data_IF_588592770695
#
_entry.id   IF_588592770695
#
_cell.length_a   1.000
_cell.length_b   1.000
_cell.length_c   1.000
_cell.angle_alpha   90.00
_cell.angle_beta   90.00
_cell.angle_gamma   90.00
#
_symmetry.space_group_name_H-M   'P 1'
#
loop_
_entity.id
_entity.type
_entity.pdbx_description
1 polymer ?
#
# COMPACT_ATOMS: atom_id res chain seq x y z
N UNK A 1 20.42 42.37 39.48
CA UNK A 1 19.13 43.17 38.45
C UNK A 1 17.99 43.00 38.89
N UNK A 2 17.26 43.40 39.70
CA UNK A 2 15.72 43.37 40.37
C UNK A 2 15.43 44.32 39.31
N UNK A 3 13.77 44.35 39.17
CA UNK A 3 12.65 45.14 39.25
C UNK A 3 11.64 43.98 38.88
N UNK A 4 10.68 44.78 40.07
CA UNK A 4 9.17 44.59 39.70
C UNK A 4 8.61 46.00 39.54
N UNK A 5 7.23 45.93 39.61
CA UNK A 5 6.20 46.93 38.94
C UNK A 5 5.31 46.97 37.95
N UNK A 6 3.80 46.85 37.42
CA UNK A 6 2.55 47.09 38.83
C UNK A 6 1.52 47.05 37.87
N UNK A 7 0.46 46.69 38.61
CA UNK A 7 -0.74 47.12 38.79
C UNK A 7 -1.97 47.19 37.63
N UNK A 8 -3.00 46.66 38.15
CA UNK A 8 -4.54 46.68 37.71
C UNK A 8 -4.78 48.38 37.86
N UNK A 9 -5.97 48.86 36.27
CA UNK A 9 -6.77 49.46 37.06
C UNK A 9 -7.13 49.73 35.54
N UNK A 10 -8.86 49.37 35.53
CA UNK A 10 -9.46 50.04 34.09
C UNK A 10 -11.25 49.32 34.31
N UNK A 11 -11.41 49.59 35.57
CA UNK A 11 -13.07 49.86 35.86
C UNK A 11 -13.51 51.08 36.02
N UNK A 12 -14.71 51.29 35.08
CA UNK A 12 -15.84 53.04 35.84
C UNK A 12 -14.89 53.77 35.23
N UNK A 13 -15.62 54.38 34.00
CA UNK A 13 -15.85 55.76 33.81
C UNK A 13 -16.82 56.00 32.45
N UNK A 14 -17.83 55.82 32.62
CA UNK A 14 -19.01 56.44 31.48
C UNK A 14 -20.73 55.64 31.95
N UNK A 15 -21.01 55.32 32.71
CA UNK A 15 -22.44 55.74 33.07
C UNK A 15 -22.64 56.72 33.39
N UNK A 16 -24.04 57.28 32.85
CA UNK A 16 -24.60 58.13 32.85
C UNK A 16 -25.01 58.99 31.56
N UNK A 17 -25.67 58.76 30.74
CA UNK A 17 -26.64 59.80 30.22
C UNK A 17 -27.88 59.44 29.88
N UNK A 18 -29.26 58.86 30.56
CA UNK A 18 -30.42 58.66 30.04
C UNK A 18 -31.07 59.21 29.13
N UNK A 19 -32.57 58.85 28.52
CA UNK A 19 -33.54 58.48 29.67
C UNK A 19 -34.19 57.48 29.08
N UNK A 20 -35.20 56.72 29.62
CA UNK A 20 -36.06 55.63 29.42
C UNK A 20 -37.42 55.92 28.71
N UNK A 21 -37.93 54.87 27.56
CA UNK A 21 -39.25 54.62 28.11
C UNK A 21 -39.70 53.40 27.73
N UNK A 22 -40.64 52.76 28.53
CA UNK A 22 -42.08 52.18 28.63
C UNK A 22 -41.67 50.32 28.01
N UNK A 23 -42.11 49.88 29.41
CA UNK A 23 -42.68 48.98 29.73
C UNK A 23 -43.83 48.33 28.90
N UNK A 24 -44.01 47.49 27.66
CA UNK A 24 -44.43 46.39 27.50
C UNK A 24 -44.63 45.16 27.25
N UNK A 25 -45.23 44.17 27.78
CA UNK A 25 -44.99 42.52 27.75
C UNK A 25 -45.14 42.37 26.60
N UNK A 26 -44.49 40.99 25.58
CA UNK A 26 -44.77 40.17 24.58
C UNK A 26 -46.14 39.69 24.97
N UNK A 27 -47.38 39.43 23.99
CA UNK A 27 -48.28 38.98 24.20
C UNK A 27 -47.92 37.38 24.16
N UNK A 28 -48.63 36.23 25.02
CA UNK A 28 -49.15 35.17 25.24
C UNK A 28 -49.53 34.43 23.84
N UNK A 29 -48.78 33.97 22.86
CA UNK A 29 -49.34 33.25 21.76
C UNK A 29 -49.52 31.97 22.25
N UNK A 30 -51.73 31.30 21.74
CA UNK A 30 -51.79 30.10 22.14
C UNK A 30 -51.16 28.78 20.82
N UNK A 31 -51.03 28.15 21.33
CA UNK A 31 -50.26 26.93 20.53
C UNK A 31 -51.15 27.07 19.11
N UNK A 32 -50.09 27.32 17.95
CA UNK A 32 -50.68 27.02 16.46
C UNK A 32 -50.07 25.63 16.02
N UNK A 33 -51.07 24.74 15.61
CA UNK A 33 -50.95 23.67 15.19
C UNK A 33 -49.45 23.76 14.29
N UNK A 34 -48.95 22.54 14.22
CA UNK A 34 -47.53 22.73 13.42
C UNK A 34 -47.75 22.45 12.14
N UNK A 35 -47.28 23.49 11.31
CA UNK A 35 -47.32 23.24 9.78
C UNK A 35 -45.90 22.96 9.56
N UNK A 36 -46.21 21.64 8.83
CA UNK A 36 -45.12 20.54 7.99
C UNK A 36 -44.31 21.68 7.20
N UNK A 37 -43.84 22.49 7.88
CA UNK A 37 -42.39 23.27 7.66
C UNK A 37 -40.94 22.10 7.81
N UNK A 38 -40.37 21.81 6.73
CA UNK A 38 -39.12 20.85 6.80
C UNK A 38 -38.40 20.75 8.26
N UNK A 39 -38.26 20.13 9.15
CA UNK A 39 -37.29 20.26 10.46
C UNK A 39 -35.49 19.97 9.24
N UNK A 40 -35.43 20.72 9.05
CA UNK A 40 -33.70 20.61 8.99
C UNK A 40 -33.48 20.81 10.33
N UNK A 41 -33.06 19.57 10.69
CA UNK A 41 -32.23 19.11 12.37
C UNK A 41 -31.17 19.06 11.93
N UNK A 42 -30.44 20.53 12.88
CA UNK A 42 -29.00 20.99 12.75
C UNK A 42 -28.00 19.18 12.55
N UNK A 43 -27.11 19.28 11.82
CA UNK A 43 -26.58 17.75 11.46
C UNK A 43 -25.69 17.24 13.11
N UNK A 44 -25.47 18.60 14.34
CA UNK A 44 -24.73 18.62 15.20
C UNK A 44 -25.83 17.84 16.63
N UNK A 45 -26.73 18.50 16.06
CA UNK A 45 -28.20 17.83 17.78
C UNK A 45 -29.19 16.84 17.03
N UNK A 46 -28.54 16.13 16.00
CA UNK A 46 -29.49 14.61 15.56
C UNK A 46 -28.59 13.42 16.32
N UNK A 47 -29.15 13.38 17.34
CA UNK A 47 -28.89 12.20 17.89
C UNK A 47 -28.82 11.03 16.93
N UNK A 48 -27.76 10.78 15.73
CA UNK A 48 -28.65 10.10 14.84
C UNK A 48 -27.74 8.87 14.99
N UNK A 49 -28.08 7.92 15.87
CA UNK A 49 -27.12 6.47 16.23
C UNK A 49 -26.80 6.07 14.49
N UNK A 50 -27.48 6.27 13.39
CA UNK A 50 -26.54 5.61 12.32
C UNK A 50 -25.10 5.94 11.83
N UNK A 51 -24.57 6.98 12.83
CA UNK A 51 -23.59 7.63 12.36
C UNK A 51 -22.07 7.21 13.77
N UNK A 52 -22.85 6.37 14.41
CA UNK A 52 -22.26 6.08 15.50
C UNK A 52 -22.02 4.54 15.44
N UNK A 53 -22.89 3.35 14.34
CA UNK A 53 -23.01 1.97 14.00
C UNK A 53 -22.05 1.66 13.62
N UNK A 54 -21.31 1.02 13.36
CA UNK A 54 -20.13 0.38 12.39
C UNK A 54 -20.94 0.03 11.22
N UNK A 55 -21.71 -1.00 10.84
CA UNK A 55 -22.01 -1.21 9.82
C UNK A 55 -22.82 -0.08 8.89
N UNK A 56 -23.53 0.45 9.55
CA UNK A 56 -24.07 2.07 8.63
C UNK A 56 -22.84 2.57 8.10
N UNK A 57 -21.88 2.97 8.92
CA UNK A 57 -20.70 3.36 8.75
C UNK A 57 -19.90 2.78 7.07
N UNK A 58 -19.90 1.48 7.51
CA UNK A 58 -19.20 0.74 6.54
C UNK A 58 -20.05 0.95 4.90
N UNK A 59 -21.51 0.88 5.26
CA UNK A 59 -22.60 0.76 4.27
C UNK A 59 -22.39 2.64 3.33
N UNK A 60 -21.83 3.33 4.14
CA UNK A 60 -22.07 4.74 3.12
C UNK A 60 -20.30 4.67 3.19
N UNK A 61 -19.55 4.48 3.91
CA UNK A 61 -18.63 4.75 3.69
C UNK A 61 -18.03 4.06 2.42
N UNK A 62 -18.29 3.06 1.65
CA UNK A 62 -17.98 1.69 0.55
C UNK A 62 -18.64 3.02 -0.57
N UNK A 63 -19.52 3.91 -0.47
CA UNK A 63 -19.82 5.26 -1.49
C UNK A 63 -19.02 6.03 -1.63
N UNK A 64 -17.71 6.25 -0.71
CA UNK A 64 -16.85 7.56 -0.81
C UNK A 64 -15.91 7.57 -1.51
N UNK A 65 -15.42 8.87 -2.18
CA UNK A 65 -14.67 8.80 -2.67
C UNK A 65 -13.05 8.61 -1.73
N UNK A 66 -12.01 8.76 -2.24
CA UNK A 66 -10.67 8.17 -1.29
C UNK A 66 -10.47 9.44 -0.69
N UNK A 67 -10.91 11.06 -1.29
CA UNK A 67 -10.53 12.02 -0.26
C UNK A 67 -11.71 12.26 0.64
N UNK A 68 -12.57 11.75 0.37
CA UNK A 68 -14.00 11.47 1.38
C UNK A 68 -13.76 11.12 2.39
N UNK A 69 -13.48 9.92 2.63
CA UNK A 69 -12.48 8.98 3.00
C UNK A 69 -11.31 9.26 3.84
N UNK A 70 -10.95 10.39 3.07
CA UNK A 70 -9.72 10.88 4.09
C UNK A 70 -10.23 11.82 5.24
N UNK A 71 -11.58 12.76 4.76
CA UNK A 71 -11.96 13.95 5.83
C UNK A 71 -13.00 13.04 6.74
N UNK A 72 -13.34 11.90 6.50
CA UNK A 72 -14.14 11.11 7.36
C UNK A 72 -13.11 10.46 8.40
N UNK A 73 -11.93 10.35 8.25
CA UNK A 73 -11.17 9.58 9.22
C UNK A 73 -11.00 10.30 10.30
N UNK A 74 -11.12 11.85 9.81
CA UNK A 74 -10.23 13.02 10.96
C UNK A 74 -11.44 13.46 12.48
N UNK A 75 -13.17 12.65 11.33
CA UNK A 75 -14.58 13.04 12.35
C UNK A 75 -13.97 12.27 13.95
N UNK A 76 -13.76 11.18 14.10
CA UNK A 76 -13.60 10.31 14.97
C UNK A 76 -13.18 8.61 15.20
N UNK A 77 -12.45 8.34 16.40
CA UNK A 77 -11.89 7.22 16.41
C UNK A 77 -12.70 5.98 15.76
N UNK A 78 -13.94 6.14 16.04
CA UNK A 78 -14.65 5.09 15.17
C UNK A 78 -14.95 5.35 13.46
N UNK A 79 -14.87 6.41 13.04
CA UNK A 79 -14.79 6.65 11.16
C UNK A 79 -13.52 6.61 11.46
N UNK A 80 -12.29 6.96 11.93
CA UNK A 80 -10.91 6.96 11.69
C UNK A 80 -10.77 5.05 11.41
N UNK A 81 -11.23 4.10 12.19
CA UNK A 81 -11.18 2.56 12.14
C UNK A 81 -11.93 2.20 11.03
N UNK A 82 -13.19 2.65 10.59
CA UNK A 82 -14.19 1.98 9.24
C UNK A 82 -13.47 2.83 8.32
N UNK A 83 -13.00 4.35 8.18
CA UNK A 83 -12.18 4.69 6.73
C UNK A 83 -11.02 4.34 6.65
N UNK A 84 -10.43 3.99 7.40
CA UNK A 84 -8.88 3.05 7.25
C UNK A 84 -9.04 1.77 6.94
N UNK A 85 -9.87 0.89 6.65
CA UNK A 85 -10.19 -0.65 6.71
C UNK A 85 -9.88 -0.73 4.80
N UNK A 86 -9.29 -1.70 5.09
CA UNK A 86 -8.57 -2.44 4.02
C UNK A 86 -9.50 -2.52 2.66
N UNK A 87 -10.67 -2.90 2.88
CA UNK A 87 -11.98 -3.60 2.01
C UNK A 87 -12.07 -1.82 1.36
N UNK A 88 -12.64 -1.19 2.39
CA UNK A 88 -13.27 0.20 2.10
C UNK A 88 -12.26 0.79 1.34
N UNK A 89 -11.47 1.36 1.69
CA UNK A 89 -9.91 1.92 0.46
C UNK A 89 -9.77 1.15 -0.19
N UNK A 90 -9.36 -0.13 -0.33
CA UNK A 90 -9.13 -0.62 -1.75
C UNK A 90 -10.48 -0.85 -2.82
N UNK A 91 -11.60 -0.73 -2.33
CA UNK A 91 -12.82 -0.48 -3.11
C UNK A 91 -12.93 1.29 -3.36
N UNK A 92 -12.45 2.35 -2.77
CA UNK A 92 -12.93 3.76 -3.36
C UNK A 92 -11.00 3.36 -4.15
N UNK A 93 -10.14 3.21 -3.84
CA UNK A 93 -8.95 3.06 -4.96
C UNK A 93 -9.64 2.55 -6.30
N UNK A 94 -10.09 1.28 -6.12
CA UNK A 94 -10.71 0.49 -7.68
C UNK A 94 -11.64 1.22 -8.07
N UNK A 95 -12.74 1.68 -7.90
CA UNK A 95 -13.88 2.09 -8.51
C UNK A 95 -13.53 3.42 -9.56
N UNK A 96 -12.35 4.45 -9.55
CA UNK A 96 -12.27 5.41 -10.37
C UNK A 96 -11.73 4.62 -12.00
N UNK A 97 -10.91 3.75 -11.47
CA UNK A 97 -10.32 2.78 -12.39
C UNK A 97 -10.77 1.72 -13.42
N UNK A 98 -12.20 1.50 -12.46
CA UNK A 98 -13.14 -0.24 -13.22
C UNK A 98 -11.92 -1.03 -12.89
N UNK A 99 -10.85 -1.02 -11.85
CA UNK A 99 -9.98 -2.64 -11.63
C UNK A 99 -11.05 -3.15 -10.81
N UNK A 100 -10.79 -4.38 -11.20
CA UNK A 100 -11.50 -5.91 -10.85
C UNK A 100 -11.20 -6.30 -9.25
N UNK A 101 -9.80 -6.27 -9.41
CA UNK A 101 -9.08 -6.69 -7.94
C UNK A 101 -7.81 -5.93 -7.65
N UNK A 102 -7.34 -5.52 -6.45
CA UNK A 102 -6.42 -5.28 -6.13
C UNK A 102 -5.49 -6.30 -4.88
N UNK A 103 -4.65 -7.21 -5.27
CA UNK A 103 -3.79 -7.38 -4.07
C UNK A 103 -3.14 -7.24 -3.18
N UNK A 104 -2.95 -7.90 -2.37
CA UNK A 104 -1.96 -7.52 -1.59
C UNK A 104 -2.21 -6.05 -0.44
N UNK A 105 -1.03 -5.50 0.84
CA UNK A 105 -0.99 -4.69 1.77
C UNK A 105 -0.27 -3.73 1.33
N UNK A 106 -0.33 -2.70 1.16
CA UNK A 106 0.93 -1.62 1.01
C UNK A 106 1.27 -1.55 2.51
N UNK A 107 2.19 -1.05 2.39
CA UNK A 107 2.94 -1.08 3.80
C UNK A 107 2.66 -0.16 4.75
N UNK A 108 2.11 1.49 4.17
CA UNK A 108 1.41 2.54 4.75
C UNK A 108 0.02 2.63 4.13
N UNK A 109 -0.65 3.34 4.58
CA UNK A 109 -2.01 3.62 4.47
C UNK A 109 -2.03 4.89 3.56
N UNK A 110 -0.83 5.44 3.21
CA UNK A 110 -0.91 6.78 2.58
C UNK A 110 0.21 6.24 0.94
N UNK A 111 -0.44 5.18 0.85
CA UNK A 111 -0.22 4.42 -0.25
C UNK A 111 -2.35 4.89 -1.34
N UNK A 112 -3.01 5.09 -0.16
CA UNK A 112 -4.50 4.64 -0.71
C UNK A 112 -4.65 6.15 -0.87
N UNK A 113 -4.12 7.08 -0.38
CA UNK A 113 -4.54 8.57 -0.87
C UNK A 113 -4.94 9.36 -1.30
N UNK A 114 -3.66 8.88 -2.70
CA UNK A 114 -3.57 9.86 -3.80
C UNK A 114 -4.02 8.12 -5.03
N UNK A 115 -5.25 8.37 -5.60
CA UNK A 115 -5.68 7.76 -5.96
C UNK A 115 -5.39 8.40 -7.59
N UNK A 116 -4.32 8.23 -8.40
CA UNK A 116 -3.77 8.79 -9.28
C UNK A 116 -3.07 7.57 -10.40
N UNK A 117 -2.97 7.64 -11.54
CA UNK A 117 -2.87 6.82 -12.66
C UNK A 117 -1.34 6.66 -12.26
N UNK A 118 -0.31 7.83 -11.67
CA UNK A 118 0.78 7.14 -11.51
C UNK A 118 0.89 6.05 -10.62
N UNK A 119 0.40 5.51 -9.65
CA UNK A 119 0.06 4.84 -9.14
C UNK A 119 0.49 3.16 -9.66
N UNK A 120 -0.19 3.45 -10.56
CA UNK A 120 -0.27 1.72 -11.93
C UNK A 120 1.03 2.24 -12.30
N UNK A 121 1.32 0.73 -12.22
CA UNK A 121 2.41 0.32 -13.50
C UNK A 121 2.13 -0.88 -14.14
N UNK A 122 2.50 -1.34 -15.46
CA UNK A 122 2.89 -2.48 -16.25
C UNK A 122 4.31 -3.40 -15.26
N UNK A 123 4.15 -4.23 -15.17
CA UNK A 123 5.76 -5.24 -15.23
C UNK A 123 5.71 -5.75 -16.25
N UNK A 124 6.73 -5.48 -17.34
CA UNK A 124 7.66 -5.46 -18.17
C UNK A 124 8.53 -6.44 -17.81
N UNK A 125 9.01 -7.65 -18.38
CA UNK A 125 10.13 -8.95 -17.87
C UNK A 125 11.41 -8.29 -18.97
N UNK A 126 12.63 -7.96 -18.58
CA UNK A 126 13.43 -8.00 -19.99
C UNK A 126 13.47 -8.64 -20.43
N UNK A 127 13.49 -8.72 -21.81
CA UNK A 127 13.97 -9.70 -23.09
C UNK A 127 15.25 -9.72 -23.48
N UNK A 128 16.22 -10.35 -24.30
CA UNK A 128 17.26 -10.12 -25.06
C UNK A 128 16.62 -8.95 -25.98
N UNK A 129 17.37 -8.10 -26.31
CA UNK A 129 16.78 -6.84 -27.46
C UNK A 129 15.81 -5.75 -27.35
N UNK A 130 15.66 -5.75 -25.94
CA UNK A 130 14.85 -4.74 -25.36
C UNK A 130 16.22 -3.79 -24.99
N UNK A 131 15.24 -2.54 -25.41
CA UNK A 131 15.81 -0.92 -25.31
C UNK A 131 14.69 -0.31 -24.90
N UNK A 132 14.52 0.97 -24.12
CA UNK A 132 14.20 1.50 -23.42
C UNK A 132 13.17 2.26 -24.55
N UNK A 133 13.79 2.80 -25.52
CA UNK A 133 12.86 3.13 -26.29
C UNK A 133 11.98 2.43 -27.38
N UNK A 134 12.25 0.71 -27.56
CA UNK A 134 11.16 -0.18 -28.10
C UNK A 134 10.33 0.01 -27.05
N UNK A 135 10.84 -0.66 -25.87
CA UNK A 135 9.54 -0.38 -25.35
C UNK A 135 8.87 0.74 -24.87
N UNK A 136 9.09 2.28 -24.96
CA UNK A 136 8.42 3.35 -25.07
C UNK A 136 7.25 3.22 -26.24
N UNK A 137 7.94 2.67 -27.64
CA UNK A 137 7.23 2.44 -28.49
C UNK A 137 6.29 1.27 -28.12
N UNK A 138 6.50 0.13 -27.53
CA UNK A 138 5.49 -0.96 -27.65
C UNK A 138 4.26 -0.36 -26.97
N UNK A 139 4.39 0.48 -25.98
CA UNK A 139 3.66 0.65 -24.72
C UNK A 139 3.13 1.75 -24.90
N UNK A 140 3.62 2.62 -26.14
CA UNK A 140 2.71 3.95 -26.54
C UNK A 140 3.42 5.22 -25.17
N UNK A 141 4.58 5.13 -24.55
CA UNK A 141 4.76 6.09 -23.29
C UNK A 141 6.30 6.70 -23.77
N UNK A 142 6.83 7.96 -22.79
CA UNK A 142 7.66 8.30 -23.28
C UNK A 142 9.24 7.63 -22.00
N UNK A 143 10.07 7.58 -23.02
CA UNK A 143 11.76 7.53 -22.43
C UNK A 143 11.50 7.67 -21.15
N UNK A 144 11.56 9.06 -21.21
CA UNK A 144 11.78 9.79 -19.47
C UNK A 144 11.22 9.48 -18.63
N UNK A 145 9.54 9.06 -18.79
CA UNK A 145 9.11 8.41 -18.27
C UNK A 145 9.05 7.03 -17.22
N UNK A 146 9.58 5.92 -18.38
CA UNK A 146 10.11 4.80 -17.76
C UNK A 146 11.25 4.76 -16.86
N UNK A 147 11.89 6.07 -17.64
CA UNK A 147 13.18 6.40 -16.39
C UNK A 147 12.94 6.66 -15.37
N UNK A 148 12.16 7.58 -14.78
CA UNK A 148 11.56 8.17 -13.96
C UNK A 148 11.02 7.17 -13.32
N UNK A 149 10.42 6.34 -13.07
CA UNK A 149 9.27 5.66 -12.74
C UNK A 149 9.97 4.33 -11.80
N UNK A 150 11.43 4.04 -12.81
CA UNK A 150 12.86 3.17 -12.38
C UNK A 150 13.75 3.33 -11.58
N UNK A 151 13.64 4.89 -11.35
CA UNK A 151 14.95 5.11 -10.75
C UNK A 151 15.94 4.79 -11.70
N UNK A 152 16.02 5.44 -12.79
CA UNK A 152 17.12 4.89 -13.97
C UNK A 152 17.74 6.91 -14.07
N UNK A 153 18.94 7.22 -14.13
CA UNK A 153 19.77 7.91 -15.04
C UNK A 153 20.14 8.04 -16.47
N UNK A 154 20.47 6.97 -16.84
CA UNK A 154 20.84 6.32 -18.20
C UNK A 154 20.17 4.65 -18.79
N UNK A 155 20.56 4.66 -20.23
CA UNK A 155 20.09 3.73 -20.80
C UNK A 155 21.05 2.79 -20.47
N UNK A 156 21.92 2.57 -20.08
CA UNK A 156 22.41 1.24 -19.39
C UNK A 156 22.16 0.70 -18.56
N UNK A 157 21.49 0.82 -17.57
CA UNK A 157 20.63 0.45 -16.66
C UNK A 157 19.71 -0.18 -16.76
N UNK A 158 19.65 -0.98 -18.15
CA UNK A 158 18.38 -1.79 -18.93
C UNK A 158 18.67 -3.15 -18.28
N UNK A 159 19.98 -3.49 -18.61
CA UNK A 159 20.76 -5.06 -18.77
C UNK A 159 20.66 -5.30 -17.18
N UNK A 160 20.91 -4.51 -16.28
CA UNK A 160 20.96 -5.01 -15.21
C UNK A 160 19.98 -5.24 -13.93
N UNK A 161 18.65 -5.30 -14.98
CA UNK A 161 17.21 -5.66 -13.93
C UNK A 161 17.00 -6.78 -14.31
N UNK A 162 16.00 -7.74 -13.61
CA UNK A 162 15.04 -8.24 -14.17
C UNK A 162 13.69 -7.93 -15.05
N UNK A 163 13.72 -7.01 -14.39
CA UNK A 163 12.19 -6.11 -15.07
C UNK A 163 12.15 -4.68 -14.88
N UNK A 164 11.12 -4.08 -16.13
CA UNK A 164 11.11 -2.65 -15.72
C UNK A 164 9.24 -2.28 -15.53
N UNK A 165 9.29 -1.43 -14.94
CA UNK A 165 8.14 -0.70 -14.24
C UNK A 165 8.00 0.12 -15.50
N UNK A 166 6.46 -0.08 -16.30
CA UNK A 166 6.20 0.51 -17.51
C UNK A 166 4.73 1.85 -16.77
N UNK A 167 5.39 2.79 -16.96
CA UNK A 167 3.63 3.97 -16.70
C UNK A 167 2.66 3.34 -17.31
N UNK A 168 1.87 3.45 -17.03
CA UNK A 168 0.16 3.41 -17.75
C UNK A 168 -0.14 4.73 -18.26
N UNK A 169 -0.32 5.12 -19.66
CA UNK A 169 -0.68 5.89 -20.33
C UNK A 169 -1.90 6.35 -20.89
N UNK A 170 -3.01 4.87 -20.87
CA UNK A 170 -4.03 4.25 -20.94
C UNK A 170 -4.86 3.89 -20.09
N UNK A 171 -6.08 4.19 -19.48
CA UNK A 171 -6.34 4.21 -18.19
C UNK A 171 -7.30 3.02 -18.34
N UNK A 172 -7.82 2.89 -19.80
CA UNK A 172 -8.67 1.41 -20.42
C UNK A 172 -7.89 0.25 -20.40
N UNK A 173 -6.70 0.11 -20.01
CA UNK A 173 -5.99 -1.20 -19.51
C UNK A 173 -6.19 -1.62 -18.39
N UNK A 174 -6.46 -0.84 -17.55
CA UNK A 174 -6.84 -1.15 -15.87
C UNK A 174 -8.26 -2.14 -15.61
N UNK A 175 -9.38 -1.81 -16.72
CA UNK A 175 -10.69 -1.72 -16.43
C UNK A 175 -10.92 -3.78 -16.85
N UNK A 176 -11.50 -4.11 -15.58
CA UNK A 176 -11.57 -5.56 -15.35
C UNK A 176 -10.33 -6.08 -14.74
N UNK A 177 -8.86 -5.31 -14.58
CA UNK A 177 -7.94 -6.13 -14.23
C UNK A 177 -7.78 -6.47 -13.04
N UNK A 178 -6.57 -7.87 -12.68
CA UNK A 178 -5.78 -7.63 -11.76
C UNK A 178 -4.88 -6.87 -10.85
N UNK A 179 -4.52 -5.81 -9.91
CA UNK A 179 -3.19 -5.49 -10.05
C UNK A 179 -3.02 -5.75 -8.47
N UNK A 180 -1.74 -6.15 -8.33
CA UNK A 180 -0.96 -5.99 -7.18
C UNK A 180 -0.01 -4.96 -6.73
N UNK A 181 -0.16 -4.95 -5.33
CA UNK A 181 0.63 -4.22 -4.67
C UNK A 181 1.61 -4.49 -3.84
N UNK A 182 2.83 -4.14 -4.59
CA UNK A 182 4.01 -4.35 -4.44
C UNK A 182 4.86 -3.24 -4.35
N UNK A 183 5.96 -3.80 -2.97
CA UNK A 183 7.44 -2.65 -3.08
C UNK A 183 7.95 -3.16 -4.08
N UNK A 184 8.75 -2.10 -4.89
CA UNK A 184 9.71 -2.58 -5.94
C UNK A 184 11.07 -1.93 -5.44
N UNK A 185 11.87 -3.42 -5.55
CA UNK A 185 13.26 -2.91 -4.93
C UNK A 185 14.18 -1.83 -5.38
N UNK A 186 14.04 -2.17 -6.71
CA UNK A 186 15.18 -1.50 -7.43
C UNK A 186 14.28 0.42 -7.50
N UNK A 187 13.19 0.82 -8.23
CA UNK A 187 12.71 1.73 -8.03
C UNK A 187 12.22 2.26 -6.76
N UNK A 188 12.00 1.82 -5.56
CA UNK A 188 12.41 1.97 -4.27
C UNK A 188 11.03 2.42 -3.68
N UNK A 189 9.64 2.50 -4.47
CA UNK A 189 8.40 2.66 -4.69
C UNK A 189 7.06 1.86 -4.32
N UNK A 190 6.22 1.84 -3.74
CA UNK A 190 5.25 1.69 -3.66
C UNK A 190 4.32 1.44 -5.20
N UNK A 191 3.73 0.68 -5.67
CA UNK A 191 3.12 0.71 -6.94
C UNK A 191 2.00 -0.56 -7.34
N UNK A 192 0.92 -0.17 -7.41
CA UNK A 192 -0.56 -1.10 -8.20
C UNK A 192 0.38 -2.14 -9.55
N UNK A 193 0.75 -2.69 -9.19
CA UNK A 193 1.66 -3.60 -10.74
C UNK A 193 0.09 -4.15 -11.52
N UNK A 194 0.40 -4.39 -12.87
CA UNK A 194 -0.19 -4.83 -13.56
C UNK A 194 1.16 -6.19 -14.32
N UNK A 195 0.30 -7.12 -14.52
CA UNK A 195 0.85 -8.27 -15.08
C UNK A 195 0.61 -9.12 -16.16
N UNK A 196 0.87 -8.14 -17.50
CA UNK A 196 0.48 -8.91 -18.63
C UNK A 196 1.18 -10.18 -19.00
N UNK A 197 2.05 -10.58 -18.78
CA UNK A 197 2.79 -11.91 -19.70
C UNK A 197 2.56 -13.13 -18.51
N UNK A 198 1.87 -13.11 -17.30
CA UNK A 198 1.28 -13.84 -16.24
C UNK A 198 2.06 -13.86 -14.96
N UNK A 199 1.63 -13.51 -13.47
CA UNK A 199 1.88 -13.53 -12.24
C UNK A 199 3.33 -14.43 -12.21
N UNK A 200 4.36 -13.95 -11.95
CA UNK A 200 5.73 -14.48 -11.90
C UNK A 200 5.75 -15.45 -10.79
N UNK A 201 6.31 -16.56 -10.80
CA UNK A 201 6.29 -17.47 -9.89
C UNK A 201 6.88 -17.21 -8.71
N UNK A 202 7.24 -16.10 -8.23
CA UNK A 202 7.22 -15.60 -6.92
C UNK A 202 6.16 -15.02 -6.47
N UNK A 203 5.43 -14.69 -6.80
CA UNK A 203 3.98 -14.15 -6.44
C UNK A 203 3.07 -15.30 -5.84
N UNK A 204 3.48 -16.78 -6.43
CA UNK A 204 2.74 -18.09 -5.88
C UNK A 204 3.15 -18.55 -4.14
N UNK A 205 3.94 -17.89 -3.66
CA UNK A 205 4.17 -17.64 -2.37
C UNK A 205 3.56 -16.79 -1.80
N UNK A 206 3.42 -15.56 -2.16
CA UNK A 206 3.10 -14.42 -1.44
C UNK A 206 1.35 -14.82 -1.22
N UNK A 207 1.11 -15.45 -1.57
CA UNK A 207 -0.30 -15.75 -1.20
C UNK A 207 -0.86 -16.78 -0.02
N UNK A 208 0.71 -17.16 0.57
CA UNK A 208 0.61 -17.77 2.32
C UNK A 208 0.66 -16.68 2.89
N UNK A 209 -0.59 -15.99 3.37
CA UNK A 209 -0.91 -15.45 4.81
C UNK A 209 -0.04 -15.75 5.74
N UNK A 210 0.89 -14.46 5.91
CA UNK A 210 2.29 -14.09 7.42
C UNK A 210 0.71 -14.37 8.24
N UNK A 211 0.59 -14.97 8.77
CA UNK A 211 -0.06 -15.74 10.39
C UNK A 211 1.41 -16.59 10.93
N UNK A 212 2.54 -15.77 11.78
CA UNK A 212 2.86 -16.14 12.86
C UNK A 212 4.61 -16.31 12.59
N UNK A 213 5.57 -16.17 13.97
CA UNK A 213 6.67 -16.41 13.56
C UNK A 213 7.34 -17.36 13.13
N UNK A 214 7.87 -17.27 11.98
CA UNK A 214 9.15 -18.17 11.39
C UNK A 214 9.48 -17.62 10.14
N UNK A 215 11.25 -17.65 10.07
CA UNK A 215 11.75 -17.53 8.83
C UNK A 215 11.56 -18.47 7.89
N UNK A 216 11.35 -17.63 6.80
CA UNK A 216 10.32 -18.22 5.35
C UNK A 216 11.69 -19.91 5.16
N UNK A 217 10.59 -21.00 5.18
CA UNK A 217 11.36 -22.26 5.14
C UNK A 217 12.17 -22.36 3.51
N UNK A 218 12.36 -21.24 2.64
CA UNK A 218 12.41 -21.25 1.64
C UNK A 218 14.07 -20.37 1.48
N UNK A 219 14.02 -19.05 1.93
CA UNK A 219 14.90 -18.81 2.80
C UNK A 219 16.15 -19.53 3.45
N UNK A 220 15.65 -20.11 4.47
CA UNK A 220 16.46 -21.52 5.38
C UNK A 220 17.10 -22.36 4.35
N UNK A 221 16.27 -22.99 3.00
CA UNK A 221 16.62 -24.00 2.10
C UNK A 221 17.75 -23.15 1.24
N UNK A 222 17.77 -21.76 0.96
CA UNK A 222 18.66 -21.43 0.16
C UNK A 222 19.75 -20.89 0.88
N UNK A 223 19.95 -20.72 2.33
CA UNK A 223 20.98 -20.55 3.06
C UNK A 223 21.91 -21.57 3.12
N UNK A 224 21.07 -23.08 3.67
CA UNK A 224 21.79 -24.64 3.66
C UNK A 224 22.05 -24.91 2.67
N UNK A 225 21.56 -24.70 0.90
CA UNK A 225 21.97 -25.33 -0.27
C UNK A 225 23.55 -24.25 -0.73
N UNK A 226 23.48 -22.83 -0.14
CA UNK A 226 24.91 -21.79 -0.05
C UNK A 226 25.79 -22.56 0.89
N UNK A 227 25.35 -22.60 1.81
CA UNK A 227 26.50 -22.91 2.91
C UNK A 227 27.10 -24.43 2.59
N UNK A 228 26.19 -25.55 2.01
CA UNK A 228 26.65 -26.67 1.46
C UNK A 228 27.60 -26.63 0.50
N UNK A 229 27.19 -25.77 -0.90
CA UNK A 229 27.91 -25.41 -2.14
C UNK A 229 29.15 -24.82 -1.89
N UNK A 230 29.53 -23.70 -0.51
CA UNK A 230 30.63 -23.54 0.02
C UNK A 230 31.54 -24.38 0.30
N UNK A 231 31.39 -25.25 1.85
CA UNK A 231 31.47 -26.35 2.11
C UNK A 231 32.31 -27.40 1.49
N UNK A 232 31.34 -27.89 -0.11
CA UNK A 232 31.96 -29.05 -0.80
C UNK A 232 33.44 -27.53 -1.55
N UNK A 233 33.13 -26.97 -2.16
CA UNK A 233 33.87 -26.41 -3.32
C UNK A 233 33.16 -26.47 -4.59
N UNK A 234 31.93 -26.93 -4.79
CA UNK A 234 31.24 -27.22 -5.83
C UNK A 234 30.28 -25.99 -6.26
N UNK A 235 29.43 -26.16 -7.12
CA UNK A 235 28.27 -25.35 -7.71
C UNK A 235 27.14 -25.70 -7.10
N UNK A 236 26.08 -24.39 -7.21
CA UNK A 236 25.33 -24.56 -6.80
C UNK A 236 24.25 -25.50 -7.29
N UNK A 237 24.41 -26.15 -8.46
CA UNK A 237 23.24 -26.86 -9.01
C UNK A 237 23.85 -28.35 -8.44
N UNK A 238 25.68 -28.45 -8.08
CA UNK A 238 26.07 -30.20 -7.94
C UNK A 238 25.43 -30.31 -6.64
N UNK A 239 25.91 -29.11 -5.52
CA UNK A 239 24.95 -28.89 -4.09
C UNK A 239 23.60 -29.25 -4.04
N UNK A 240 22.89 -28.89 -4.52
CA UNK A 240 21.60 -29.19 -4.71
C UNK A 240 21.28 -30.48 -5.09
N UNK A 241 22.07 -31.13 -6.02
CA UNK A 241 22.19 -32.76 -6.04
C UNK A 241 22.38 -33.83 -4.79
N UNK A 242 23.38 -33.52 -4.26
CA UNK A 242 23.58 -34.36 -3.12
C UNK A 242 22.83 -34.01 -1.96
N UNK A 243 22.32 -32.83 -2.02
CA UNK A 243 21.20 -32.33 -1.15
C UNK A 243 19.78 -33.40 -1.14
N UNK A 244 19.86 -33.40 -2.35
CA UNK A 244 18.14 -33.99 -3.24
C UNK A 244 18.22 -35.80 -2.63
N UNK A 245 19.16 -36.33 -2.98
CA UNK A 245 19.88 -37.52 -2.90
C UNK A 245 19.66 -37.94 -1.03
N UNK A 246 19.57 -36.83 -0.47
CA UNK A 246 20.14 -37.45 1.23
C UNK A 246 18.52 -36.38 2.13
N UNK A 247 17.38 -36.73 1.15
CA UNK A 247 16.37 -35.98 1.43
C UNK A 247 16.09 -35.38 2.22
N UNK A 248 17.32 -33.86 2.03
CA UNK A 248 17.23 -32.24 2.36
C UNK A 248 18.42 -32.49 3.90
N UNK A 249 19.20 -33.65 4.23
CA UNK A 249 20.28 -33.15 5.35
C UNK A 249 21.47 -33.03 4.56
N UNK A 250 22.15 -31.78 5.16
CA UNK A 250 22.99 -31.45 4.58
C UNK A 250 24.48 -32.34 5.24
N UNK A 251 24.28 -32.89 6.40
CA UNK A 251 25.58 -34.03 6.92
C UNK A 251 25.62 -34.77 6.28
N UNK A 252 24.36 -35.64 5.45
CA UNK A 252 24.30 -36.38 4.93
C UNK A 252 24.65 -36.23 3.52
N UNK A 253 24.36 -35.55 2.81
CA UNK A 253 24.88 -34.92 1.53
C UNK A 253 26.86 -33.97 1.61
N UNK A 254 27.24 -34.24 2.64
CA UNK A 254 28.53 -34.03 2.84
C UNK A 254 29.47 -35.23 3.31
N UNK A 255 28.64 -36.47 3.24
CA UNK A 255 29.28 -37.39 3.30
C UNK A 255 29.37 -38.10 2.40
N UNK A 256 28.18 -38.30 1.60
CA UNK A 256 27.75 -38.92 0.16
C UNK A 256 29.04 -38.08 -0.90
N UNK A 257 29.07 -36.99 -0.76
CA UNK A 257 29.97 -36.18 -1.38
C UNK A 257 32.16 -36.83 -1.38
N UNK A 258 32.02 -36.79 -0.16
CA UNK A 258 33.39 -37.30 0.73
C UNK A 258 33.77 -38.58 0.20
N UNK A 259 32.38 -39.81 0.31
CA UNK A 259 32.62 -40.80 -0.58
C UNK A 259 32.89 -41.22 -1.72
N UNK A 260 31.99 -40.17 -2.93
CA UNK A 260 32.68 -40.03 -4.49
C UNK A 260 34.21 -39.63 -4.29
N UNK A 261 34.77 -38.30 -3.91
CA UNK A 261 35.79 -37.94 -4.12
C UNK A 261 36.58 -39.05 -3.45
N UNK A 262 36.82 -39.88 -2.36
CA UNK A 262 37.31 -40.67 -1.82
C UNK A 262 37.82 -41.70 -2.85
N UNK A 263 36.48 -42.22 -3.43
CA UNK A 263 36.59 -42.79 -4.75
C UNK A 263 37.54 -42.89 -5.62
N UNK A 264 37.26 -41.16 -6.63
CA UNK A 264 38.17 -41.30 -7.38
C UNK A 264 39.24 -40.57 -7.19
N UNK A 265 39.57 -40.47 -5.92
CA UNK A 265 40.98 -40.25 -5.17
C UNK A 265 41.52 -41.81 -5.59
N UNK A 266 41.45 -42.99 -5.04
CA UNK A 266 41.71 -44.22 -4.90
C UNK A 266 41.91 -44.96 -6.49
N UNK A 267 40.65 -44.41 -7.42
CA UNK A 267 40.75 -44.87 -9.11
C UNK A 267 41.70 -44.13 -9.67
N UNK A 268 42.38 -42.87 -9.31
CA UNK A 268 43.19 -42.28 -9.89
C UNK A 268 44.39 -42.73 -9.43
N UNK A 269 45.07 -43.77 -8.83
CA UNK A 269 46.32 -44.29 -8.47
C UNK A 269 46.27 -45.39 -9.07
N UNK A 270 45.84 -46.23 -9.82
CA UNK A 270 45.91 -47.32 -10.18
C UNK A 270 46.35 -46.79 -11.78
#
# INVERSE_FOLDING_TARGET
MGCCCDEDDDVEILRHLHPSPTVQSPPQQQPTLPDSSTAVLSPMNSHFFALSCRDILRLIFEKLSIPDLARSSCVSRLWNSVASDQEIVSGAFKAPWKVKDVIGKPSSGSFWRDNCLGKFAISHRILRGDSLASLAVKYSVQVIDIKRLNNMMSDHGIYSRERLLIPIGNPNILINSICYIEMDAIAKREVATLYLDGIPTTHHLYGKETNDQGMSSVQVKKRVLHSLSRSMMVDDETAQYYLSISDGDPRAALTEFAEDIRWERHMGMA
#
